data_IF_451737951219
#
_entry.id   IF_451737951219
#
_cell.length_a   1.000
_cell.length_b   1.000
_cell.length_c   1.000
_cell.angle_alpha   90.00
_cell.angle_beta   90.00
_cell.angle_gamma   90.00
#
_symmetry.space_group_name_H-M   'P 1'
#
loop_
_entity.id
_entity.type
_entity.pdbx_description
1 polymer ?
#
# COMPACT_ATOMS: atom_id res chain seq x y z
N UNK A 1 -13.65 72.65 28.78
CA UNK A 1 -12.52 72.76 29.87
C UNK A 1 -13.10 71.57 30.46
N UNK A 2 -11.93 70.61 30.95
CA UNK A 2 -13.02 69.32 31.56
C UNK A 2 -13.57 69.50 32.97
N UNK A 3 -14.62 68.55 32.83
CA UNK A 3 -15.59 67.48 33.60
C UNK A 3 -16.38 68.11 34.01
N UNK A 4 -17.71 67.35 34.23
CA UNK A 4 -19.01 67.07 35.46
C UNK A 4 -20.18 66.48 34.97
N UNK A 5 -19.71 65.08 35.72
CA UNK A 5 -21.74 64.65 35.64
C UNK A 5 -22.92 65.17 36.48
N UNK A 6 -23.87 64.65 35.77
CA UNK A 6 -25.39 65.25 36.48
C UNK A 6 -26.11 64.48 35.33
N UNK A 7 -27.26 63.86 36.02
CA UNK A 7 -28.14 62.39 36.95
C UNK A 7 -29.14 62.13 36.54
N UNK A 8 -29.62 61.01 36.79
CA UNK A 8 -30.87 60.23 37.27
C UNK A 8 -32.55 60.40 36.49
N UNK A 9 -32.75 59.57 36.48
CA UNK A 9 -34.07 59.39 36.38
C UNK A 9 -35.38 58.86 35.36
N UNK A 10 -36.06 58.03 34.57
CA UNK A 10 -36.78 57.63 34.78
C UNK A 10 -37.67 56.41 33.90
N UNK A 11 -37.54 55.10 34.54
CA UNK A 11 -38.99 54.39 34.35
C UNK A 11 -39.90 54.08 33.28
N UNK A 12 -39.59 53.15 33.30
CA UNK A 12 -41.30 52.11 32.72
C UNK A 12 -41.08 52.02 31.18
N UNK A 13 -40.83 51.07 30.40
CA UNK A 13 -42.37 49.93 30.16
C UNK A 13 -41.48 48.42 29.61
N UNK A 14 -41.91 47.53 29.98
CA UNK A 14 -42.01 46.45 28.95
C UNK A 14 -43.58 47.07 28.50
N UNK A 15 -44.04 46.05 27.62
CA UNK A 15 -43.86 44.33 27.02
C UNK A 15 -44.28 44.11 25.42
N UNK A 16 -43.95 42.80 25.48
CA UNK A 16 -44.26 41.97 24.44
C UNK A 16 -43.67 42.02 23.26
N UNK A 17 -42.78 40.59 23.50
CA UNK A 17 -42.11 39.92 22.18
C UNK A 17 -42.81 39.57 21.13
N UNK A 18 -42.99 40.31 20.07
CA UNK A 18 -43.58 39.92 18.52
C UNK A 18 -42.59 38.36 17.96
N UNK A 19 -42.79 37.25 18.31
CA UNK A 19 -42.31 36.34 17.53
C UNK A 19 -42.23 36.55 16.27
N UNK A 20 -41.14 36.85 15.31
CA UNK A 20 -40.58 36.93 14.04
C UNK A 20 -39.91 35.23 13.96
N UNK A 21 -40.92 34.14 13.75
CA UNK A 21 -40.57 32.82 13.31
C UNK A 21 -39.64 33.37 12.15
N UNK A 22 -38.11 32.92 12.43
CA UNK A 22 -37.17 32.61 11.77
C UNK A 22 -36.86 30.92 11.49
N UNK A 23 -37.46 30.83 10.71
CA UNK A 23 -37.34 29.41 9.81
C UNK A 23 -35.62 29.12 10.11
N UNK A 24 -34.88 28.96 11.71
CA UNK A 24 -34.10 27.55 11.53
C UNK A 24 -34.02 26.94 10.39
N UNK A 25 -33.79 26.76 9.41
CA UNK A 25 -33.02 26.02 7.96
C UNK A 25 -31.77 25.15 9.31
N UNK A 26 -32.42 23.89 9.46
CA UNK A 26 -31.30 23.31 10.30
C UNK A 26 -30.56 22.58 8.79
N UNK A 27 -29.76 23.19 8.69
CA UNK A 27 -28.38 22.65 7.49
C UNK A 27 -27.76 21.87 8.85
N UNK A 28 -28.46 20.39 8.56
CA UNK A 28 -28.15 19.05 8.52
C UNK A 28 -26.65 19.39 7.82
N UNK A 29 -25.68 19.68 8.21
CA UNK A 29 -24.11 19.18 7.62
C UNK A 29 -24.40 17.56 7.58
N UNK A 30 -24.79 17.11 6.45
CA UNK A 30 -24.34 16.11 6.20
C UNK A 30 -22.60 16.33 5.41
N UNK A 31 -21.95 16.21 7.01
CA UNK A 31 -20.63 15.63 6.04
C UNK A 31 -20.99 14.41 4.98
N UNK A 32 -20.17 14.56 4.01
CA UNK A 32 -19.68 13.40 3.07
C UNK A 32 -19.68 12.20 3.52
N UNK A 33 -20.80 11.80 3.72
CA UNK A 33 -20.96 10.06 3.92
C UNK A 33 -19.76 9.70 3.07
N UNK A 34 -19.07 8.91 3.45
CA UNK A 34 -17.93 7.70 3.33
C UNK A 34 -18.44 7.34 2.33
N UNK A 35 -18.95 6.94 1.40
CA UNK A 35 -19.62 6.12 0.63
C UNK A 35 -18.49 4.89 0.48
N UNK A 36 -19.23 3.57 0.84
CA UNK A 36 -18.11 2.42 0.59
C UNK A 36 -17.99 2.33 -1.00
N UNK A 37 -16.57 2.26 -0.98
CA UNK A 37 -16.64 1.98 -2.43
C UNK A 37 -16.67 0.33 -3.33
N UNK A 38 -17.57 0.29 -4.18
CA UNK A 38 -18.07 -1.02 -4.78
C UNK A 38 -17.19 -1.32 -5.94
N UNK A 39 -17.19 -2.69 -6.33
CA UNK A 39 -16.83 -2.93 -7.42
C UNK A 39 -17.54 -3.39 -8.32
N UNK A 40 -17.91 -3.00 -10.11
CA UNK A 40 -18.62 -3.73 -10.41
C UNK A 40 -17.39 -4.57 -11.21
N UNK A 41 -17.84 -5.86 -11.60
CA UNK A 41 -17.42 -6.80 -12.49
C UNK A 41 -18.32 -6.95 -13.63
N UNK A 42 -17.83 -6.76 -14.65
CA UNK A 42 -18.15 -6.97 -16.37
C UNK A 42 -18.42 -8.36 -16.69
N UNK A 43 -19.04 -8.48 -17.80
CA UNK A 43 -18.74 -10.09 -18.34
C UNK A 43 -17.85 -10.43 -18.91
N UNK A 44 -16.80 -9.32 -19.36
CA UNK A 44 -15.97 -9.24 -20.78
C UNK A 44 -14.32 -9.37 -19.53
N UNK A 45 -14.49 -9.61 -18.10
CA UNK A 45 -13.59 -9.37 -17.19
C UNK A 45 -13.31 -8.08 -16.89
N UNK A 46 -13.83 -6.43 -17.19
CA UNK A 46 -13.27 -5.76 -16.95
C UNK A 46 -13.95 -4.80 -15.40
N UNK A 47 -13.51 -4.33 -14.75
CA UNK A 47 -13.92 -4.24 -13.49
C UNK A 47 -13.71 -2.30 -13.44
N UNK A 48 -14.75 -1.93 -12.73
CA UNK A 48 -14.58 -0.65 -12.19
C UNK A 48 -15.42 0.05 -10.96
N UNK A 49 -14.27 0.63 -10.07
CA UNK A 49 -14.78 0.75 -8.87
C UNK A 49 -15.21 2.05 -8.48
N UNK A 50 -16.19 2.41 -7.96
CA UNK A 50 -16.85 3.37 -7.94
C UNK A 50 -18.20 2.79 -7.24
N UNK A 51 -19.54 3.40 -7.46
CA UNK A 51 -20.73 3.24 -6.45
C UNK A 51 -21.87 2.80 -7.71
N UNK A 52 -22.80 1.95 -7.28
CA UNK A 52 -24.18 1.88 -7.43
C UNK A 52 -25.04 2.70 -7.42
N UNK A 53 -25.47 3.12 -8.41
CA UNK A 53 -26.70 4.48 -7.78
C UNK A 53 -28.00 4.15 -8.39
N UNK A 54 -28.28 3.26 -9.24
CA UNK A 54 -29.47 2.38 -9.30
C UNK A 54 -29.48 0.74 -10.02
N UNK A 55 -30.18 0.50 -9.71
CA UNK A 55 -30.61 -1.32 -10.41
C UNK A 55 -32.10 -1.14 -10.84
N UNK A 56 -31.82 -1.36 -12.36
CA UNK A 56 -33.56 -2.17 -12.69
C UNK A 56 -33.12 -3.49 -13.33
N UNK A 57 -34.57 -4.05 -13.94
CA UNK A 57 -34.11 -5.24 -14.61
C UNK A 57 -32.92 -5.35 -15.90
N UNK A 58 -33.26 -4.57 -16.84
CA UNK A 58 -32.67 -4.14 -17.80
C UNK A 58 -30.76 -3.55 -17.97
N UNK A 59 -30.88 -2.93 -16.51
CA UNK A 59 -29.41 -2.15 -16.67
C UNK A 59 -28.81 -1.69 -14.89
N UNK A 60 -27.48 -1.58 -14.91
CA UNK A 60 -27.04 -0.82 -13.52
C UNK A 60 -26.42 0.34 -14.25
N UNK A 61 -26.53 1.48 -13.24
CA UNK A 61 -26.07 2.49 -13.06
C UNK A 61 -25.29 2.57 -12.05
N UNK A 62 -23.93 2.89 -12.53
CA UNK A 62 -22.48 3.15 -12.07
C UNK A 62 -21.92 4.43 -12.11
N UNK A 63 -21.15 5.14 -10.67
CA UNK A 63 -20.53 6.22 -10.98
C UNK A 63 -18.99 5.68 -10.60
N UNK A 64 -18.16 6.44 -11.47
CA UNK A 64 -17.01 5.54 -11.20
C UNK A 64 -15.70 6.07 -10.65
N UNK A 65 -14.89 5.62 -10.11
CA UNK A 65 -13.92 6.79 -8.72
C UNK A 65 -13.33 7.39 -9.85
N UNK A 66 -12.30 8.56 -9.71
CA UNK A 66 -11.40 8.81 -10.11
C UNK A 66 -11.61 9.88 -11.67
N UNK A 67 -12.61 9.70 -11.81
CA UNK A 67 -12.49 10.36 -14.03
C UNK A 67 -13.24 11.82 -13.62
N UNK A 68 -12.09 12.51 -14.64
CA UNK A 68 -12.51 14.06 -15.02
C UNK A 68 -14.07 14.36 -15.08
N UNK A 69 -14.59 13.16 -15.26
CA UNK A 69 -16.28 13.46 -16.02
C UNK A 69 -16.97 12.91 -14.21
N UNK A 70 -18.04 13.49 -14.06
CA UNK A 70 -19.02 13.27 -13.19
C UNK A 70 -20.27 12.13 -13.54
N UNK A 71 -20.04 11.43 -14.57
CA UNK A 71 -20.97 10.95 -15.17
C UNK A 71 -21.03 9.28 -14.73
N UNK A 72 -22.80 9.37 -14.51
CA UNK A 72 -23.08 8.17 -14.86
C UNK A 72 -23.06 7.02 -15.61
N UNK A 73 -22.46 5.68 -15.76
CA UNK A 73 -22.30 4.81 -16.77
C UNK A 73 -23.24 3.90 -16.18
N UNK A 74 -24.17 3.90 -17.40
CA UNK A 74 -25.50 2.66 -17.19
C UNK A 74 -24.57 1.32 -18.40
N UNK A 75 -24.26 -0.19 -17.13
CA UNK A 75 -24.01 -0.86 -17.63
C UNK A 75 -25.07 -2.18 -17.81
N UNK A 76 -25.48 -2.56 -19.10
CA UNK A 76 -26.91 -3.70 -19.26
C UNK A 76 -26.59 -5.14 -18.60
N UNK A 77 -27.49 -5.29 -17.71
CA UNK A 77 -27.50 -6.70 -16.90
C UNK A 77 -27.06 -8.22 -17.55
N UNK A 78 -26.83 -8.20 -18.54
CA UNK A 78 -26.37 -9.42 -19.97
C UNK A 78 -24.53 -9.07 -19.52
N UNK A 79 -24.62 -7.82 -19.35
CA UNK A 79 -22.87 -7.55 -19.00
C UNK A 79 -22.54 -7.61 -17.54
N UNK A 80 -23.32 -7.33 -16.59
CA UNK A 80 -22.80 -7.42 -15.54
C UNK A 80 -22.64 -8.72 -14.94
N UNK A 81 -21.68 -9.24 -14.38
CA UNK A 81 -21.08 -10.48 -13.95
C UNK A 81 -21.35 -10.68 -12.60
N UNK A 82 -20.76 -9.82 -11.66
CA UNK A 82 -21.35 -9.40 -10.29
C UNK A 82 -21.13 -8.20 -9.68
N UNK A 83 -20.98 -7.46 -8.51
CA UNK A 83 -21.16 -6.70 -7.99
C UNK A 83 -20.12 -7.15 -6.42
N UNK A 84 -19.05 -6.23 -6.43
CA UNK A 84 -18.80 -7.00 -4.85
C UNK A 84 -18.72 -5.21 -4.39
N UNK A 85 -19.70 -5.33 -2.96
CA UNK A 85 -20.57 -4.14 -2.08
C UNK A 85 -19.45 -3.55 -1.26
N UNK A 86 -19.54 -2.36 -0.39
CA UNK A 86 -18.69 -2.31 0.67
C UNK A 86 -18.50 -3.21 1.81
N UNK A 87 -19.02 -4.04 1.86
CA UNK A 87 -18.82 -4.99 2.72
C UNK A 87 -18.09 -6.02 2.24
N UNK A 88 -17.67 -5.86 0.81
CA UNK A 88 -17.28 -7.19 0.03
C UNK A 88 -17.64 -8.44 -0.01
N UNK A 89 -19.31 -8.57 0.07
CA UNK A 89 -20.11 -9.27 -0.19
C UNK A 89 -20.10 -9.16 -2.27
N UNK A 90 -20.57 -10.65 -2.38
CA UNK A 90 -20.25 -10.38 -3.79
C UNK A 90 -21.45 -10.73 -4.13
N UNK A 91 -22.37 -10.38 -5.20
CA UNK A 91 -23.63 -10.56 -5.41
C UNK A 91 -23.81 -10.50 -7.05
N UNK A 92 -24.06 -11.95 -7.58
CA UNK A 92 -23.83 -12.80 -9.08
C UNK A 92 -25.18 -12.40 -9.78
N UNK A 93 -26.15 -12.05 -9.41
CA UNK A 93 -27.56 -11.41 -9.64
C UNK A 93 -27.97 -9.89 -9.29
N UNK A 94 -27.26 -9.16 -9.70
CA UNK A 94 -27.20 -7.71 -9.19
C UNK A 94 -28.63 -7.11 -9.55
N UNK A 95 -29.30 -7.55 -10.80
CA UNK A 95 -30.33 -6.97 -11.39
C UNK A 95 -31.79 -7.88 -11.02
N UNK A 96 -31.61 -8.54 -9.95
CA UNK A 96 -32.93 -9.33 -9.53
C UNK A 96 -33.55 -8.70 -8.55
N UNK A 97 -32.55 -7.08 -7.98
CA UNK A 97 -33.10 -7.02 -6.80
C UNK A 97 -33.08 -5.35 -7.04
N UNK A 98 -32.67 -4.40 -5.38
CA UNK A 98 -33.17 -3.00 -5.79
C UNK A 98 -31.49 -2.52 -4.94
N UNK A 99 -30.68 -1.81 -5.47
CA UNK A 99 -29.36 -0.41 -5.15
C UNK A 99 -29.51 -0.96 -3.24
N UNK A 100 -30.87 -0.91 -2.78
CA UNK A 100 -30.46 -1.25 -1.25
C UNK A 100 -30.01 -2.12 -0.94
N UNK A 101 -30.68 -3.14 -1.71
CA UNK A 101 -30.06 -4.66 -1.20
C UNK A 101 -28.54 -4.73 -0.88
N UNK A 102 -27.67 -3.77 -1.95
CA UNK A 102 -26.26 -3.85 -1.76
C UNK A 102 -25.58 -2.90 -0.10
N UNK A 103 -26.50 -2.77 0.38
CA UNK A 103 -26.30 -2.26 1.65
C UNK A 103 -26.21 -3.38 2.65
N UNK A 104 -24.90 -4.54 2.41
CA UNK A 104 -24.55 -5.54 3.45
C UNK A 104 -24.74 -4.86 4.55
N UNK A 105 -25.27 -5.73 5.57
CA UNK A 105 -25.25 -6.08 6.86
C UNK A 105 -24.01 -6.88 7.31
N UNK A 106 -23.35 -6.78 8.27
CA UNK A 106 -22.22 -7.85 8.64
C UNK A 106 -20.66 -7.47 8.03
N UNK A 107 -20.02 -6.92 7.73
CA UNK A 107 -18.89 -6.63 7.15
C UNK A 107 -18.30 -7.93 7.32
N UNK A 108 -17.63 -8.06 5.82
CA UNK A 108 -17.32 -9.67 5.20
C UNK A 108 -15.48 -9.18 5.51
N UNK A 109 -14.31 -9.66 6.21
CA UNK A 109 -13.06 -9.62 6.07
C UNK A 109 -12.48 -10.05 5.09
N UNK A 110 -11.12 -9.21 4.54
CA UNK A 110 -10.53 -9.98 3.56
C UNK A 110 -10.72 -11.06 3.19
N UNK A 111 -10.63 -11.33 1.08
CA UNK A 111 -10.98 -12.83 0.93
C UNK A 111 -9.75 -13.00 -0.29
N UNK A 112 -8.98 -14.22 -0.09
CA UNK A 112 -8.13 -14.19 -1.45
C UNK A 112 -8.92 -15.56 -1.77
N UNK A 113 -9.39 -15.28 -2.83
CA UNK A 113 -9.77 -16.58 -4.13
C UNK A 113 -8.42 -17.33 -5.06
N UNK A 114 -8.42 -18.46 -4.66
CA UNK A 114 -6.96 -19.06 -5.11
C UNK A 114 -7.64 -20.07 -6.61
N UNK A 115 -6.84 -19.82 -7.79
CA UNK A 115 -6.74 -20.34 -9.35
C UNK A 115 -7.59 -22.12 -8.60
N UNK A 116 -7.11 -23.18 -7.69
CA UNK A 116 -8.47 -24.12 -7.18
C UNK A 116 -9.75 -23.98 -6.79
N UNK A 117 -9.98 -23.13 -6.67
CA UNK A 117 -11.62 -22.40 -6.37
C UNK A 117 -11.38 -22.35 -4.45
N UNK A 118 -10.21 -22.44 -3.76
CA UNK A 118 -10.56 -22.09 -2.43
C UNK A 118 -10.32 -20.66 -2.31
N UNK A 119 -11.04 -20.80 -1.18
CA UNK A 119 -11.19 -19.21 -0.32
C UNK A 119 -11.18 -19.01 0.85
N UNK A 120 -9.81 -18.30 1.47
CA UNK A 120 -9.46 -17.98 2.22
C UNK A 120 -9.94 -16.45 3.03
N UNK A 121 -10.52 -17.02 3.92
CA UNK A 121 -10.55 -16.08 4.61
C UNK A 121 -10.23 -15.61 5.45
N UNK A 122 -9.54 -13.61 5.63
CA UNK A 122 -9.06 -13.27 6.93
C UNK A 122 -8.30 -11.82 6.38
N UNK A 123 -7.64 -11.54 7.30
CA UNK A 123 -6.92 -9.95 7.46
C UNK A 123 -5.71 -10.75 6.23
N UNK A 124 -5.46 -9.72 5.38
CA UNK A 124 -4.29 -9.65 4.38
C UNK A 124 -3.24 -8.49 4.92
N UNK A 125 -1.91 -9.02 5.78
CA UNK A 125 -1.17 -8.93 6.66
C UNK A 125 0.05 -8.49 5.82
N UNK A 126 -0.01 -8.76 4.06
CA UNK A 126 1.13 -8.48 3.31
C UNK A 126 0.82 -8.19 2.18
N UNK A 127 0.91 -7.33 1.09
CA UNK A 127 0.87 -7.26 -0.42
C UNK A 127 2.17 -7.40 -0.55
N UNK A 128 2.69 -8.83 -1.58
CA UNK A 128 3.47 -8.45 -2.13
C UNK A 128 3.25 -8.75 -3.67
N UNK A 129 4.31 -8.46 -4.54
CA UNK A 129 4.47 -8.59 -6.12
C UNK A 129 4.14 -10.49 -6.39
N UNK A 130 4.90 -11.18 -5.88
CA UNK A 130 4.70 -12.63 -6.09
C UNK A 130 3.72 -13.56 -4.97
N UNK A 131 3.51 -12.85 -3.88
CA UNK A 131 2.52 -13.62 -3.22
C UNK A 131 1.83 -12.64 -2.23
N UNK A 132 0.53 -13.16 -1.65
CA UNK A 132 -0.25 -12.64 -0.17
C UNK A 132 0.20 -13.20 0.92
N UNK A 133 0.60 -12.73 1.68
CA UNK A 133 -0.05 -13.28 3.25
C UNK A 133 -1.40 -12.78 3.91
N UNK A 134 -2.02 -13.67 3.88
CA UNK A 134 -3.59 -13.77 4.58
C UNK A 134 -3.82 -14.39 5.94
N UNK A 135 -3.74 -13.76 7.31
CA UNK A 135 -4.12 -14.78 8.52
C UNK A 135 -5.33 -14.39 8.61
N UNK A 136 -5.55 -16.17 8.72
CA UNK A 136 -6.75 -16.85 8.76
C UNK A 136 -6.86 -16.77 10.37
N UNK A 137 -8.05 -17.48 10.56
CA UNK A 137 -8.51 -17.66 12.11
C UNK A 137 -7.47 -19.33 12.28
N UNK A 138 -6.74 -20.22 11.33
CA UNK A 138 -6.32 -20.98 11.83
C UNK A 138 -4.49 -20.96 11.74
N UNK A 139 -4.33 -19.42 11.38
CA UNK A 139 -3.07 -18.99 11.13
C UNK A 139 -2.81 -18.14 10.23
N UNK A 140 -1.44 -17.64 9.79
CA UNK A 140 -0.96 -17.16 8.26
C UNK A 140 -0.68 -18.18 6.95
N UNK A 141 -0.76 -17.57 6.05
CA UNK A 141 -1.17 -18.80 4.94
C UNK A 141 -0.68 -17.49 3.87
N UNK A 142 0.68 -18.15 3.43
CA UNK A 142 1.08 -17.49 2.36
C UNK A 142 0.56 -18.00 0.80
N UNK A 143 0.26 -16.96 -0.21
CA UNK A 143 -0.55 -17.76 -1.11
C UNK A 143 0.27 -16.95 -2.46
N UNK A 144 0.79 -17.69 -3.19
CA UNK A 144 1.41 -16.74 -4.37
C UNK A 144 0.76 -16.16 -4.89
N UNK A 145 0.77 -15.49 -5.99
CA UNK A 145 0.21 -14.24 -7.09
C UNK A 145 -0.10 -15.20 -8.11
N UNK A 146 0.60 -15.76 -8.16
CA UNK A 146 0.38 -16.81 -9.03
C UNK A 146 -0.63 -18.10 -9.02
N UNK A 147 -0.83 -18.03 -7.89
CA UNK A 147 -2.20 -18.72 -7.41
C UNK A 147 -3.63 -18.02 -6.91
N UNK A 148 -3.54 -17.00 -7.22
CA UNK A 148 -4.45 -15.85 -6.99
C UNK A 148 -5.64 -15.58 -8.07
N UNK A 149 -6.77 -16.13 -7.75
CA UNK A 149 -7.42 -15.56 -8.87
C UNK A 149 -8.45 -14.49 -8.55
N UNK A 150 -8.35 -14.35 -7.64
CA UNK A 150 -9.05 -12.69 -7.12
C UNK A 150 -8.57 -12.07 -5.34
N UNK A 151 -8.61 -11.01 -5.11
CA UNK A 151 -8.51 -10.24 -4.07
C UNK A 151 -9.71 -9.58 -3.59
N UNK A 152 -10.08 -9.81 -2.69
CA UNK A 152 -11.15 -8.86 -2.25
C UNK A 152 -10.65 -8.89 -0.74
N UNK A 153 -10.75 -7.12 -1.03
CA UNK A 153 -10.26 -6.16 0.31
C UNK A 153 -10.60 -4.63 0.64
N UNK A 154 -10.97 -3.69 1.74
CA UNK A 154 -11.92 -2.58 1.48
C UNK A 154 -11.24 -1.78 0.40
N UNK A 155 -11.37 -1.08 -0.51
CA UNK A 155 -10.71 -0.42 -1.49
C UNK A 155 -9.75 -0.81 -2.53
N UNK A 156 -9.50 -2.58 -2.76
CA UNK A 156 -9.20 -3.19 -3.86
C UNK A 156 -10.16 -4.20 -3.85
N UNK A 157 -10.74 -4.45 -5.09
CA UNK A 157 -11.27 -5.64 -5.55
C UNK A 157 -10.73 -5.95 -6.83
N UNK A 158 -9.86 -7.23 -6.81
CA UNK A 158 -9.18 -7.72 -8.11
C UNK A 158 -9.48 -9.36 -8.82
N UNK A 159 -10.11 -9.41 -9.81
CA UNK A 159 -9.71 -10.94 -10.38
C UNK A 159 -9.13 -10.55 -11.45
N UNK A 160 -8.27 -11.72 -11.83
CA UNK A 160 -7.12 -11.94 -12.18
C UNK A 160 -7.46 -12.97 -13.46
N UNK A 161 -8.36 -13.28 -13.40
CA UNK A 161 -9.01 -14.51 -14.61
C UNK A 161 -8.90 -14.20 -16.12
N UNK A 162 -9.04 -14.83 -16.97
CA UNK A 162 -9.86 -15.06 -18.25
C UNK A 162 -11.13 -15.11 -17.75
N UNK A 163 -12.14 -13.67 -18.88
CA UNK A 163 -13.79 -14.15 -18.68
C UNK A 163 -14.21 -15.30 -18.76
N UNK A 164 -14.19 -16.11 -19.56
CA UNK A 164 -14.76 -17.68 -19.04
C UNK A 164 -14.38 -18.45 -18.08
N UNK A 165 -13.42 -18.19 -17.33
CA UNK A 165 -12.66 -18.75 -16.36
C UNK A 165 -13.50 -18.08 -14.87
N UNK A 166 -13.48 -16.91 -15.35
CA UNK A 166 -14.52 -15.65 -14.38
C UNK A 166 -15.99 -16.06 -14.00
N UNK A 167 -16.38 -16.03 -15.30
CA UNK A 167 -17.68 -16.51 -15.25
C UNK A 167 -18.26 -17.98 -14.53
N UNK A 168 -17.35 -19.06 -15.29
CA UNK A 168 -17.26 -20.49 -14.44
C UNK A 168 -17.23 -20.14 -12.79
N UNK A 169 -15.93 -19.12 -12.46
CA UNK A 169 -16.55 -19.55 -10.74
C UNK A 169 -17.46 -18.53 -10.24
N UNK A 170 -18.01 -17.62 -10.78
CA UNK A 170 -19.14 -16.73 -10.41
C UNK A 170 -20.33 -17.64 -10.54
N UNK A 171 -20.06 -18.74 -10.82
CA UNK A 171 -21.40 -19.61 -11.60
C UNK A 171 -21.14 -20.70 -10.15
N UNK A 172 -19.53 -20.93 -9.64
CA UNK A 172 -19.60 -21.47 -8.60
C UNK A 172 -20.54 -21.14 -7.71
N UNK A 173 -21.57 -22.33 -6.57
CA UNK A 173 -22.32 -21.57 -5.98
C UNK A 173 -21.61 -21.56 -4.36
N UNK A 174 -20.34 -22.91 -4.64
CA UNK A 174 -20.08 -23.29 -2.99
C UNK A 174 -18.37 -22.15 -2.84
N UNK A 175 -17.75 -21.31 -4.29
CA UNK A 175 -17.18 -20.44 -4.44
C UNK A 175 -18.02 -19.25 -3.91
N UNK A 176 -18.94 -18.72 -3.89
CA UNK A 176 -19.84 -17.28 -4.00
C UNK A 176 -20.30 -17.46 -2.56
N UNK A 177 -20.23 -19.09 -1.97
CA UNK A 177 -20.83 -19.20 -0.32
C UNK A 177 -19.62 -18.98 0.81
N UNK A 178 -18.22 -19.23 0.09
CA UNK A 178 -17.32 -19.43 0.99
C UNK A 178 -16.30 -18.14 1.15
N UNK A 179 -17.09 -17.21 -0.11
CA UNK A 179 -16.43 -15.67 -0.62
C UNK A 179 -17.36 -14.87 0.25
N UNK A 180 -18.80 -15.06 0.14
CA UNK A 180 -19.88 -14.43 1.77
C UNK A 180 -20.01 -15.09 2.76
N UNK A 181 -19.27 -16.02 3.10
CA UNK A 181 -19.61 -16.55 4.87
C UNK A 181 -18.61 -15.47 5.84
N UNK A 182 -19.24 -14.72 6.34
CA UNK A 182 -18.21 -14.00 7.47
C UNK A 182 -18.44 -14.91 8.24
N UNK A 183 -18.79 -16.16 8.91
CA UNK A 183 -18.31 -16.36 9.75
C UNK A 183 -17.06 -17.34 9.89
N UNK A 184 -16.48 -17.07 8.75
CA UNK A 184 -14.72 -17.48 8.59
C UNK A 184 -13.93 -16.38 8.58
N UNK A 185 -14.48 -15.59 9.24
CA UNK A 185 -13.78 -14.86 9.43
C UNK A 185 -12.95 -14.54 10.88
N UNK A 186 -11.47 -14.22 11.00
CA UNK A 186 -11.03 -14.33 12.15
C UNK A 186 -11.30 -13.24 13.00
N UNK A 187 -11.18 -13.64 14.43
CA UNK A 187 -12.25 -12.29 15.35
C UNK A 187 -11.29 -11.09 14.99
N UNK A 188 -11.71 -9.89 15.15
CA UNK A 188 -10.72 -8.62 15.36
C UNK A 188 -9.65 -8.87 16.76
N UNK A 189 -9.01 -9.13 16.52
CA UNK A 189 -7.23 -9.43 17.49
C UNK A 189 -7.60 -8.43 17.90
N UNK A 190 -7.70 -8.04 19.16
CA UNK A 190 -7.45 -7.20 20.42
C UNK A 190 -6.12 -6.60 20.44
N UNK A 191 -6.28 -5.09 20.33
CA UNK A 191 -4.81 -4.89 20.21
C UNK A 191 -4.11 -5.39 21.27
N UNK A 192 -2.88 -5.81 20.93
CA UNK A 192 -2.05 -6.78 21.66
C UNK A 192 -0.91 -5.34 21.25
N UNK A 193 -0.38 -5.13 23.19
CA UNK A 193 0.54 -4.38 23.30
C UNK A 193 1.51 -5.31 23.14
N UNK A 194 2.74 -4.73 21.88
CA UNK A 194 3.89 -5.06 21.86
C UNK A 194 4.96 -5.53 22.67
N UNK A 195 4.65 -6.61 23.07
CA UNK A 195 6.24 -7.40 23.64
C UNK A 195 7.07 -8.14 22.60
N UNK A 196 8.28 -7.67 22.10
CA UNK A 196 8.78 -7.94 21.17
C UNK A 196 9.73 -9.51 21.56
N UNK A 197 9.90 -10.79 20.66
CA UNK A 197 10.25 -11.85 20.93
C UNK A 197 10.00 -12.08 19.62
N UNK A 198 11.71 -12.71 19.35
CA UNK A 198 12.47 -12.79 17.96
C UNK A 198 11.41 -13.87 17.10
N UNK A 199 11.59 -13.49 15.65
CA UNK A 199 12.53 -14.31 14.74
C UNK A 199 11.85 -14.14 12.92
N UNK A 200 12.66 -13.12 12.19
CA UNK A 200 12.31 -13.46 11.05
C UNK A 200 13.05 -14.09 10.36
N UNK A 201 12.22 -15.18 8.95
CA UNK A 201 12.52 -15.48 8.24
C UNK A 201 12.10 -15.18 6.78
N UNK A 202 12.72 -14.50 5.78
CA UNK A 202 11.78 -14.06 5.08
C UNK A 202 12.82 -15.92 3.76
N UNK A 203 11.99 -16.13 2.45
CA UNK A 203 12.54 -15.74 1.27
C UNK A 203 11.48 -15.97 -0.02
N UNK A 204 11.85 -16.01 -1.20
CA UNK A 204 13.47 -15.08 -1.65
C UNK A 204 12.28 -14.72 -3.09
N UNK A 205 13.36 -13.31 -3.80
CA UNK A 205 13.79 -13.08 -5.13
C UNK A 205 14.34 -14.28 -5.76
N UNK A 206 14.04 -14.80 -6.82
CA UNK A 206 14.60 -15.40 -7.39
C UNK A 206 15.31 -15.34 -9.11
N UNK A 207 16.54 -15.06 -8.90
CA UNK A 207 17.43 -15.36 -9.63
C UNK A 207 18.46 -16.59 -9.54
N UNK A 208 18.66 -17.56 -10.04
CA UNK A 208 19.42 -18.47 -9.95
C UNK A 208 20.70 -18.70 -9.21
N UNK A 209 20.57 -19.00 -7.92
CA UNK A 209 21.97 -19.44 -7.71
C UNK A 209 22.31 -21.40 -7.75
N UNK A 210 23.24 -21.13 -8.85
CA UNK A 210 23.25 -23.01 -8.98
C UNK A 210 23.29 -23.59 -7.96
N UNK A 211 23.20 -24.90 -7.87
CA UNK A 211 23.20 -26.52 -7.34
C UNK A 211 25.05 -26.38 -6.99
N UNK A 212 25.26 -25.98 -6.00
CA UNK A 212 26.34 -27.02 -5.64
C UNK A 212 25.99 -26.73 -3.70
N UNK A 213 26.07 -27.49 -3.27
CA UNK A 213 26.85 -27.86 -1.52
C UNK A 213 27.86 -28.11 -1.75
N UNK A 214 28.77 -26.98 -0.97
CA UNK A 214 30.45 -27.47 -0.97
C UNK A 214 30.85 -26.06 -2.39
N UNK A 215 31.69 -25.52 -1.88
CA UNK A 215 32.71 -24.57 -2.07
C UNK A 215 32.08 -23.58 -2.51
N UNK A 216 33.05 -22.41 -1.87
CA UNK A 216 33.29 -20.93 -1.41
C UNK A 216 31.72 -19.94 -1.85
N UNK A 217 31.77 -19.09 -0.95
CA UNK A 217 30.67 -18.07 -1.14
C UNK A 217 31.39 -17.09 -2.33
N UNK A 218 30.43 -17.07 -3.38
CA UNK A 218 30.36 -15.94 -4.13
C UNK A 218 30.48 -14.19 -3.58
N UNK A 219 31.15 -13.86 -2.80
CA UNK A 219 31.29 -12.44 -2.71
C UNK A 219 31.16 -11.63 -3.69
N UNK A 220 31.36 -11.77 -5.08
CA UNK A 220 31.71 -10.53 -6.15
C UNK A 220 30.09 -11.00 -6.58
N UNK A 221 28.89 -12.03 -6.71
CA UNK A 221 28.02 -12.19 -7.06
C UNK A 221 27.23 -11.25 -5.44
N UNK A 222 27.55 -11.70 -4.34
CA UNK A 222 26.48 -10.57 -3.46
C UNK A 222 26.86 -9.16 -4.05
N UNK A 223 27.95 -8.77 -4.40
CA UNK A 223 28.29 -7.11 -4.97
C UNK A 223 27.09 -6.73 -5.93
N UNK A 224 26.93 -7.53 -6.91
CA UNK A 224 26.35 -7.14 -8.19
C UNK A 224 24.62 -7.38 -7.52
N UNK A 225 23.96 -8.32 -6.54
CA UNK A 225 22.62 -8.33 -5.97
C UNK A 225 22.65 -6.52 -5.24
N UNK A 226 23.54 -6.56 -4.38
CA UNK A 226 23.59 -5.45 -3.72
C UNK A 226 23.37 -4.22 -4.55
N UNK A 227 23.95 -4.16 -5.66
CA UNK A 227 24.28 -3.07 -6.32
C UNK A 227 22.61 -3.33 -6.88
N UNK A 228 22.38 -4.10 -7.41
CA UNK A 228 20.60 -3.99 -7.70
C UNK A 228 19.61 -3.87 -7.29
N UNK A 229 19.66 -3.77 -5.79
CA UNK A 229 18.79 -3.48 -4.99
C UNK A 229 18.60 -2.31 -4.72
N UNK A 230 20.43 -1.67 -4.79
CA UNK A 230 20.10 -0.01 -4.47
C UNK A 230 19.17 0.74 -5.71
N UNK A 231 19.77 0.09 -6.83
CA UNK A 231 19.09 0.65 -7.91
C UNK A 231 17.88 0.51 -7.92
N UNK A 232 17.27 -0.64 -7.35
CA UNK A 232 15.73 -0.72 -7.16
C UNK A 232 15.07 0.31 -5.90
N UNK A 233 16.19 0.75 -5.26
CA UNK A 233 15.53 1.67 -4.54
C UNK A 233 15.29 3.21 -4.74
N UNK A 234 16.15 3.15 -5.99
CA UNK A 234 15.84 4.50 -6.45
C UNK A 234 14.36 4.53 -7.34
N UNK A 235 14.30 3.45 -7.75
CA UNK A 235 13.18 3.15 -8.71
C UNK A 235 11.52 3.15 -7.86
N UNK A 236 11.99 2.53 -7.02
CA UNK A 236 10.75 2.96 -5.67
C UNK A 236 10.88 4.79 -5.16
N UNK A 237 11.55 4.92 -4.99
CA UNK A 237 11.76 6.61 -4.24
C UNK A 237 11.15 7.40 -5.64
N UNK A 238 11.94 7.31 -6.39
CA UNK A 238 11.17 8.08 -8.05
C UNK A 238 9.26 7.73 -8.03
N UNK A 239 9.18 6.66 -7.81
CA UNK A 239 7.71 6.39 -7.76
C UNK A 239 6.82 7.30 -6.28
N UNK A 240 7.62 6.97 -4.95
CA UNK A 240 6.75 7.49 -4.02
C UNK A 240 7.04 8.80 -4.15
N UNK A 241 7.72 9.86 -4.67
CA UNK A 241 8.06 11.18 -4.82
C UNK A 241 7.00 11.64 -5.89
N UNK A 242 6.77 11.18 -6.97
CA UNK A 242 6.03 11.00 -8.34
C UNK A 242 4.46 11.92 -7.36
N UNK A 243 4.53 13.42 -7.81
CA UNK A 243 2.91 13.73 -7.47
C UNK A 243 1.84 12.86 -8.28
N UNK A 244 2.12 12.68 -9.71
CA UNK A 244 1.07 12.13 -10.41
C UNK A 244 0.56 11.29 -10.51
N UNK A 245 1.53 10.33 -9.42
CA UNK A 245 1.44 8.50 -8.95
C UNK A 245 0.33 8.99 -7.99
N UNK A 246 -0.91 7.59 -7.85
CA UNK A 246 -1.95 7.59 -6.63
C UNK A 246 -1.19 7.12 -5.28
N UNK A 247 -1.90 7.27 -4.36
CA UNK A 247 -1.70 6.73 -2.97
C UNK A 247 -1.05 5.81 -2.86
N UNK A 248 -2.06 4.86 -3.66
CA UNK A 248 -2.31 3.24 -3.75
C UNK A 248 -0.67 2.94 -4.10
N UNK A 249 -0.27 3.39 -5.29
CA UNK A 249 1.41 3.29 -5.86
C UNK A 249 1.90 3.48 -5.36
N UNK A 250 2.11 4.64 -4.76
CA UNK A 250 3.26 5.12 -3.76
C UNK A 250 3.33 4.31 -2.53
N UNK A 251 2.23 3.87 -1.77
CA UNK A 251 2.05 2.54 -0.54
C UNK A 251 2.92 1.30 -0.80
N UNK A 252 2.72 0.98 -2.25
CA UNK A 252 3.32 0.04 -2.95
C UNK A 252 5.07 0.11 -3.04
N UNK A 253 5.01 1.16 -3.77
CA UNK A 253 6.55 1.18 -3.85
C UNK A 253 7.20 1.73 -2.24
N UNK A 254 6.60 2.13 -1.61
CA UNK A 254 7.20 1.94 0.51
C UNK A 254 7.49 0.78 0.85
N UNK A 255 6.16 0.09 0.76
CA UNK A 255 6.20 -1.29 1.47
C UNK A 255 7.47 -1.99 0.18
N UNK A 256 7.46 -2.11 -1.35
CA UNK A 256 8.90 -3.32 -1.47
C UNK A 256 9.64 -2.54 -1.26
N UNK A 257 10.65 -0.94 -0.98
CA UNK A 257 11.02 -0.35 -0.63
C UNK A 257 11.85 -1.02 0.72
N UNK A 258 11.08 -0.67 1.75
CA UNK A 258 11.36 -1.58 2.56
C UNK A 258 11.70 -2.90 3.09
N UNK A 259 11.02 -3.61 2.00
CA UNK A 259 11.45 -5.12 1.78
C UNK A 259 12.55 -5.43 1.10
N UNK A 260 13.61 -4.42 0.72
CA UNK A 260 15.20 -3.92 0.32
C UNK A 260 16.04 -4.30 1.56
N UNK A 261 15.78 -3.72 3.23
CA UNK A 261 16.28 -3.81 4.26
C UNK A 261 16.34 -4.76 5.61
N UNK A 262 17.38 -4.99 5.58
CA UNK A 262 17.57 -6.07 6.70
C UNK A 262 16.09 -6.36 7.58
N UNK A 263 15.58 -4.57 8.31
CA UNK A 263 15.09 -4.17 9.16
C UNK A 263 14.17 -2.88 8.86
N UNK A 264 13.08 -2.88 9.15
CA UNK A 264 11.98 -1.37 9.07
C UNK A 264 12.78 -0.60 9.90
N UNK A 265 14.05 -0.78 10.78
CA UNK A 265 14.13 -0.10 12.04
C UNK A 265 15.42 0.56 11.55
N UNK A 266 15.83 0.04 10.01
CA UNK A 266 16.95 0.34 9.81
C UNK A 266 17.23 2.35 9.30
N UNK A 267 18.24 2.97 9.17
CA UNK A 267 18.60 4.42 9.58
C UNK A 267 19.02 4.58 7.97
N UNK A 268 17.81 5.96 7.39
CA UNK A 268 18.96 6.53 6.50
C UNK A 268 19.67 7.77 6.81
N UNK A 269 20.10 8.08 6.72
CA UNK A 269 20.93 9.77 6.78
C UNK A 269 20.25 10.69 5.66
N UNK A 270 20.04 11.58 5.54
CA UNK A 270 19.96 12.71 5.17
C UNK A 270 20.79 14.35 5.02
N UNK A 271 20.92 14.62 4.00
CA UNK A 271 22.05 15.96 4.78
C UNK A 271 21.75 17.18 3.90
N UNK A 272 21.70 18.16 4.37
CA UNK A 272 21.61 19.73 3.71
C UNK A 272 22.63 20.16 3.06
N UNK A 273 22.47 20.08 1.77
CA UNK A 273 23.87 20.82 0.88
C UNK A 273 24.21 21.92 1.15
N UNK A 274 23.36 22.95 1.66
CA UNK A 274 23.89 24.23 2.25
C UNK A 274 24.85 24.54 3.13
N UNK A 275 24.16 23.46 4.42
CA UNK A 275 24.66 23.61 5.78
C UNK A 275 25.66 22.39 6.24
N UNK A 276 25.56 21.61 5.81
CA UNK A 276 26.10 19.94 6.09
C UNK A 276 25.67 19.23 7.21
N UNK A 277 24.49 19.75 7.35
CA UNK A 277 23.98 19.04 8.92
C UNK A 277 23.13 18.15 8.24
N UNK A 278 23.75 16.79 9.08
CA UNK A 278 22.93 15.47 8.39
C UNK A 278 21.96 15.24 9.90
N UNK A 279 20.66 14.85 9.19
CA UNK A 279 19.79 14.29 9.76
C UNK A 279 19.45 12.50 10.18
N UNK A 280 18.98 11.77 10.84
CA UNK A 280 18.92 10.42 10.90
C UNK A 280 17.40 10.19 10.69
N UNK A 281 16.92 9.34 9.99
CA UNK A 281 15.39 9.08 9.57
C UNK A 281 15.20 7.59 9.51
N UNK A 282 14.57 6.68 10.74
CA UNK A 282 14.48 5.49 10.28
C UNK A 282 13.57 5.27 8.88
N UNK A 283 14.10 4.01 8.08
CA UNK A 283 14.02 3.99 6.57
C UNK A 283 12.37 3.62 6.64
N UNK A 284 11.49 3.47 7.45
CA UNK A 284 9.88 3.56 7.26
C UNK A 284 9.04 4.60 7.17
N UNK A 285 10.03 5.99 8.00
CA UNK A 285 9.35 7.30 8.60
C UNK A 285 10.26 7.64 7.08
N UNK A 286 11.73 7.54 6.73
CA UNK A 286 12.18 8.21 5.19
C UNK A 286 11.53 7.91 3.76
N UNK A 287 10.66 6.62 3.60
CA UNK A 287 10.08 6.30 2.52
C UNK A 287 8.27 6.60 2.76
N UNK A 288 7.99 6.60 3.99
CA UNK A 288 6.81 6.22 4.06
C UNK A 288 6.28 8.01 4.24
N UNK A 289 6.71 9.01 4.66
CA UNK A 289 6.62 10.08 5.14
C UNK A 289 6.90 11.73 4.75
N UNK A 290 8.83 11.45 5.03
CA UNK A 290 9.88 12.13 4.63
C UNK A 290 9.51 12.21 3.07
N UNK A 291 9.60 11.57 2.05
CA UNK A 291 9.59 11.70 0.50
C UNK A 291 8.48 12.11 0.42
N UNK A 292 8.00 11.92 0.92
CA UNK A 292 5.97 12.66 0.17
C UNK A 292 5.94 14.09 0.76
N UNK A 293 6.75 14.77 1.75
CA UNK A 293 6.79 16.03 2.25
C UNK A 293 7.65 17.10 1.58
N UNK A 294 8.24 16.27 0.30
CA UNK A 294 9.09 16.85 -0.71
C UNK A 294 8.35 17.85 -1.62
N UNK A 295 8.92 18.89 -1.33
CA UNK A 295 8.30 20.18 -2.52
C UNK A 295 8.12 19.87 -3.60
N UNK A 296 9.46 18.79 -4.26
CA UNK A 296 9.02 18.75 -5.85
C UNK A 296 8.15 17.58 -6.33
N UNK A 297 7.98 17.94 -7.63
CA UNK A 297 6.38 17.11 -8.10
C UNK A 297 7.13 15.57 -8.49
N UNK A 298 8.19 15.70 -8.62
CA UNK A 298 9.64 14.38 -8.79
C UNK A 298 10.46 14.60 -8.61
N UNK A 299 11.05 13.43 -7.67
CA UNK A 299 12.40 13.46 -7.52
C UNK A 299 13.13 11.88 -8.94
N UNK A 300 13.98 12.36 -9.33
CA UNK A 300 15.13 11.56 -10.02
C UNK A 300 16.66 11.20 -9.04
N UNK A 301 16.68 9.50 -9.14
CA UNK A 301 18.12 9.46 -8.57
C UNK A 301 18.87 9.25 -9.48
N UNK A 302 19.90 9.15 -9.97
CA UNK A 302 21.00 8.62 -10.57
C UNK A 302 22.16 8.04 -9.69
N UNK A 303 22.29 6.76 -9.80
CA UNK A 303 23.57 6.47 -9.22
C UNK A 303 24.95 6.73 -10.36
N UNK A 304 25.63 7.57 -10.43
CA UNK A 304 27.25 8.12 -11.10
C UNK A 304 27.91 6.70 -10.63
N UNK A 305 28.66 6.21 -9.67
CA UNK A 305 29.70 5.04 -9.54
C UNK A 305 29.64 5.02 -8.27
N UNK A 306 29.87 3.39 -8.27
CA UNK A 306 30.46 2.52 -6.99
C UNK A 306 31.29 2.63 -6.87
N UNK A 307 31.86 3.43 -5.56
CA UNK A 307 33.22 4.09 -5.40
C UNK A 307 33.87 2.86 -5.17
N UNK A 308 33.43 2.10 -4.13
CA UNK A 308 34.34 1.01 -3.03
C UNK A 308 33.47 0.26 -2.52
N UNK A 309 33.54 -1.08 -2.74
CA UNK A 309 32.75 -2.27 -1.76
C UNK A 309 33.77 -2.92 -1.06
N UNK A 310 33.96 -2.96 0.57
CA UNK A 310 34.46 -3.36 1.54
C UNK A 310 34.14 -5.32 1.35
N UNK A 311 35.62 -5.51 1.94
CA UNK A 311 35.27 -7.24 1.96
C UNK A 311 34.17 -7.31 2.89
N UNK A 312 33.36 -8.87 2.44
CA UNK A 312 32.24 -9.19 3.76
C UNK A 312 33.13 -9.77 5.05
N UNK A 313 32.25 -8.99 6.13
CA UNK A 313 32.85 -9.49 7.44
C UNK A 313 31.71 -10.85 8.17
N UNK A 314 31.91 -11.71 8.34
CA UNK A 314 31.91 -12.31 9.33
C UNK A 314 31.33 -11.49 10.55
N UNK A 315 29.91 -12.23 10.97
CA UNK A 315 29.13 -11.62 12.17
C UNK A 315 29.06 -12.66 13.09
N UNK A 316 28.95 -12.42 14.44
CA UNK A 316 28.53 -13.07 15.56
C UNK A 316 27.63 -14.05 15.26
N UNK A 317 26.60 -13.75 14.33
CA UNK A 317 25.24 -14.20 14.43
C UNK A 317 25.28 -15.27 13.11
N UNK A 318 26.56 -14.90 11.99
CA UNK A 318 26.39 -15.90 10.97
C UNK A 318 25.98 -15.44 10.24
N UNK A 319 26.01 -14.18 9.94
CA UNK A 319 25.99 -13.39 8.89
C UNK A 319 27.23 -12.50 8.57
N UNK A 320 27.19 -12.56 7.10
CA UNK A 320 28.47 -11.35 6.42
C UNK A 320 27.68 -9.95 6.39
N UNK A 321 28.71 -8.77 7.03
CA UNK A 321 28.30 -7.30 6.49
C UNK A 321 29.54 -6.75 5.85
N UNK A 322 29.03 -6.44 4.95
CA UNK A 322 29.95 -5.30 3.83
C UNK A 322 29.33 -3.27 3.84
N UNK A 323 30.12 -2.95 3.54
CA UNK A 323 29.80 -1.49 3.16
C UNK A 323 30.20 -1.10 1.99
N UNK A 324 29.18 -0.61 1.21
CA UNK A 324 29.48 -0.22 -0.27
C UNK A 324 29.23 1.31 -0.50
N UNK A 325 30.01 1.78 -0.31
CA UNK A 325 30.32 3.02 -0.89
C UNK A 325 29.86 4.26 -2.48
N UNK A 326 28.76 5.04 -2.34
CA UNK A 326 28.23 4.95 -3.78
C UNK A 326 27.92 6.39 -3.80
N UNK A 327 28.10 7.18 -5.02
CA UNK A 327 28.05 8.70 -5.29
C UNK A 327 26.13 8.82 -6.12
N UNK A 328 25.48 9.26 -5.03
CA UNK A 328 24.09 9.60 -5.81
C UNK A 328 23.50 10.81 -6.12
N UNK A 329 23.35 10.72 -7.38
CA UNK A 329 22.89 12.35 -7.55
C UNK A 329 21.35 12.56 -7.56
N UNK A 330 20.79 13.35 -7.15
CA UNK A 330 19.55 13.53 -6.38
C UNK A 330 19.11 14.97 -7.29
N UNK A 331 18.19 14.83 -8.31
CA UNK A 331 17.32 15.71 -9.06
C UNK A 331 15.95 16.05 -8.53
N UNK A 332 15.60 17.19 -7.96
CA UNK A 332 14.15 17.57 -7.72
C UNK A 332 13.75 18.45 -8.69
N UNK A 333 12.79 17.72 -9.20
CA UNK A 333 11.78 19.30 -10.22
C UNK A 333 10.30 19.94 -9.98
N UNK A 334 9.84 20.45 -10.05
CA UNK A 334 8.65 21.41 -10.31
C UNK A 334 8.50 21.55 -11.85
N UNK A 335 6.81 21.55 -12.35
CA UNK A 335 6.65 21.94 -13.40
C UNK A 335 7.01 21.26 -14.72
N UNK A 336 7.71 19.96 -14.26
CA UNK A 336 8.66 19.59 -15.29
C UNK A 336 10.19 19.82 -15.53
N UNK A 337 10.75 21.30 -14.67
CA UNK A 337 12.20 21.68 -14.49
C UNK A 337 12.30 21.25 -13.35
N UNK A 338 14.12 21.37 -13.58
CA UNK A 338 14.95 21.51 -12.48
C UNK A 338 14.70 22.38 -11.62
N UNK A 339 14.25 21.91 -10.76
CA UNK A 339 14.41 23.16 -9.39
C UNK A 339 15.75 22.87 -8.45
N UNK A 340 16.29 21.55 -8.64
CA UNK A 340 17.44 21.44 -7.42
C UNK A 340 17.93 20.25 -7.98
N UNK A 341 19.37 20.27 -8.14
CA UNK A 341 20.14 19.15 -7.92
C UNK A 341 21.60 18.76 -6.59
N UNK A 342 21.47 18.22 -6.50
CA UNK A 342 22.92 17.54 -5.41
C UNK A 342 23.45 16.11 -5.75
N UNK A 343 24.93 16.16 -5.40
CA UNK A 343 25.42 15.13 -5.72
C UNK A 343 26.12 14.94 -4.37
N UNK A 344 25.60 13.69 -3.72
CA UNK A 344 25.91 12.76 -2.11
C UNK A 344 26.68 11.39 -2.26
N UNK A 345 27.71 11.48 -1.60
CA UNK A 345 28.55 10.16 -1.54
C UNK A 345 27.71 10.10 -0.28
N UNK A 346 27.59 8.31 -0.59
CA UNK A 346 26.70 7.63 0.67
C UNK A 346 27.97 6.29 0.96
N UNK A 347 27.52 6.08 2.17
CA UNK A 347 27.96 4.62 2.28
C UNK A 347 26.08 3.50 2.85
N UNK A 348 26.57 2.21 2.20
CA UNK A 348 24.92 1.63 2.05
C UNK A 348 25.50 0.72 2.90
N UNK A 349 25.55 0.02 4.11
CA UNK A 349 25.82 -1.59 4.34
C UNK A 349 25.09 -2.36 3.75
N UNK A 350 25.23 -3.45 3.72
CA UNK A 350 25.14 -4.81 3.14
C UNK A 350 25.29 -6.08 3.81
N UNK A 351 23.99 -6.67 4.11
CA UNK A 351 23.62 -7.62 4.81
C UNK A 351 24.08 -9.25 4.44
N UNK A 352 24.47 -10.15 4.40
CA UNK A 352 24.28 -11.32 3.67
C UNK A 352 23.64 -12.58 4.87
N UNK A 353 22.29 -13.32 4.53
CA UNK A 353 21.81 -13.95 5.51
C UNK A 353 21.33 -15.29 5.08
N UNK A 354 21.35 -16.39 5.41
CA UNK A 354 20.98 -17.72 4.91
C UNK A 354 19.51 -17.67 5.70
N UNK A 355 18.87 -18.54 4.46
CA UNK A 355 17.74 -18.67 5.07
C UNK A 355 17.38 -19.99 4.69
N UNK A 356 16.31 -20.75 5.09
CA UNK A 356 15.88 -21.97 4.71
C UNK A 356 14.22 -21.97 3.46
N UNK A 357 14.46 -22.61 2.57
CA UNK A 357 13.29 -22.58 1.57
C UNK A 357 13.13 -24.56 2.08
N UNK A 358 11.94 -24.58 1.94
CA UNK A 358 11.37 -25.75 1.68
C UNK A 358 10.84 -25.97 0.51
N UNK A 359 11.48 -26.60 -0.29
CA UNK A 359 11.03 -27.23 -1.79
C UNK A 359 10.71 -28.81 -1.89
N UNK A 360 9.33 -29.01 -2.65
CA UNK A 360 9.58 -30.10 -2.29
C UNK A 360 9.22 -31.42 -0.87
N UNK A 361 9.27 -30.99 -0.23
CA UNK A 361 9.25 -31.89 1.07
C UNK A 361 11.07 -31.70 1.47
N UNK A 362 12.24 -30.74 0.98
CA UNK A 362 13.68 -30.62 1.04
C UNK A 362 13.68 -29.25 1.63
N UNK A 363 14.90 -29.28 2.88
CA UNK A 363 14.87 -27.75 3.57
C UNK A 363 16.31 -27.63 2.52
N UNK A 364 16.38 -26.83 1.71
CA UNK A 364 17.75 -25.83 0.74
C UNK A 364 17.87 -24.43 1.70
N UNK A 365 18.79 -24.63 2.59
CA UNK A 365 19.98 -23.17 3.03
C UNK A 365 19.65 -22.33 1.61
N UNK A 366 19.08 -20.86 1.40
CA UNK A 366 19.80 -19.73 0.39
C UNK A 366 19.91 -18.83 0.89
N UNK A 367 21.19 -17.93 0.53
CA UNK A 367 21.96 -16.60 0.96
C UNK A 367 21.07 -15.85 0.08
N UNK A 368 20.40 -14.79 0.66
CA UNK A 368 19.75 -13.46 0.50
C UNK A 368 20.91 -11.92 0.89
N UNK A 369 21.17 -10.96 0.04
CA UNK A 369 21.44 -9.74 0.45
C UNK A 369 20.54 -9.01 0.93
N UNK A 370 20.73 -8.52 1.79
CA UNK A 370 19.76 -6.92 2.61
C UNK A 370 20.59 -5.86 2.30
N UNK A 371 19.79 -4.37 2.30
CA UNK A 371 20.36 -2.93 2.56
C UNK A 371 20.39 -3.19 3.82
N UNK A 372 21.12 -2.35 4.65
CA UNK A 372 21.28 -1.80 6.10
C UNK A 372 21.25 -0.49 6.15
N UNK A 373 21.63 0.09 7.34
CA UNK A 373 21.57 1.88 7.30
C UNK A 373 22.81 2.48 6.12
N UNK A 374 21.63 3.50 5.85
CA UNK A 374 22.62 4.60 4.76
C UNK A 374 23.00 5.82 5.67
N UNK A 375 24.32 5.65 5.49
CA UNK A 375 25.25 6.62 5.79
C UNK A 375 25.72 7.52 4.96
N UNK A 376 25.68 9.43 5.28
CA UNK A 376 25.75 10.34 4.38
C UNK A 376 27.51 10.78 4.76
N UNK A 377 28.55 10.52 4.02
CA UNK A 377 29.67 10.46 3.61
C UNK A 377 29.98 12.17 3.24
N UNK A 378 29.16 13.05 2.45
CA UNK A 378 29.29 14.48 1.76
C UNK A 378 28.26 14.81 0.70
N UNK A 379 27.67 16.09 0.47
CA UNK A 379 26.68 16.62 -0.13
C UNK A 379 27.73 17.38 -0.46
N UNK A 380 27.37 17.93 -2.31
CA UNK A 380 27.89 19.06 -2.92
C UNK A 380 26.16 19.46 -3.74
N UNK A 381 26.05 20.66 -3.75
CA UNK A 381 24.80 21.21 -4.98
C UNK A 381 25.59 21.02 -5.82
N UNK A 382 25.18 20.77 -7.23
CA UNK A 382 25.29 20.84 -8.72
C UNK A 382 24.87 21.98 -9.43
#
# INVERSE_FOLDING_TARGET
MRTLLFDTAHQTRRPRARYVGSLLTAILLFGPATWAQQTLVRADGSQLSGQVQRISGDHVDFVVAGGRSTGTTSVPCGEVLCIVDGSLRVHTRPCGGNAGDLAGNEPTCNALLRNDNQVLKGTITRWADDRFTIRTGSGDVNVPRSDVAGVLSPGHVEFSLTPERLRALMANGSVLNALNDASKCPPVAAPRTVQYSEKWIAPKFERAASETASEDLDFARFKDVALEKTKRLSGYIEQITNKELSSIVKDKAVDQAIGLFERPDNIVHVSNATTGVQKEHLITRYLGSHLRMLNYDLVKIEWADIQYASDFELQMDGSYTAVVSIQQRFTGMVDGEVYYSDVTNKNVQIKLRTYEKVQEGRTTVLWDVFLGDIGVVSTKTE
#
